data_IF_275058555041
#
_entry.id   IF_275058555041
#
_cell.length_a   1.000
_cell.length_b   1.000
_cell.length_c   1.000
_cell.angle_alpha   90.00
_cell.angle_beta   90.00
_cell.angle_gamma   90.00
#
_symmetry.space_group_name_H-M   'P 1'
#
loop_
_entity.id
_entity.type
_entity.pdbx_description
1 polymer ?
#
# COMPACT_ATOMS: atom_id res chain seq x y z
N UNK A 1 77.72 -45.41 18.00
CA UNK A 1 76.44 -44.69 18.94
C UNK A 1 76.76 -43.77 17.78
N UNK A 2 75.32 -43.86 17.37
CA UNK A 2 74.16 -42.61 16.71
C UNK A 2 73.95 -41.96 17.06
N UNK A 3 73.84 -40.69 17.27
CA UNK A 3 72.94 -39.29 17.77
C UNK A 3 71.46 -39.37 16.57
N UNK A 4 70.24 -39.87 17.26
CA UNK A 4 69.05 -39.23 17.30
C UNK A 4 68.88 -38.01 17.45
N UNK A 5 68.57 -37.16 16.52
CA UNK A 5 67.55 -35.52 16.87
C UNK A 5 66.44 -35.65 17.09
N UNK A 6 66.17 -35.07 17.99
CA UNK A 6 64.54 -34.47 18.77
C UNK A 6 63.67 -33.61 17.90
N UNK A 7 62.83 -34.10 17.51
CA UNK A 7 61.64 -33.16 16.25
C UNK A 7 60.87 -32.58 17.48
N UNK A 8 61.17 -30.94 17.92
CA UNK A 8 60.18 -30.28 18.96
C UNK A 8 58.80 -30.21 17.78
N UNK A 9 57.67 -30.74 17.93
CA UNK A 9 56.58 -30.21 17.15
C UNK A 9 56.34 -28.50 17.70
N UNK A 10 56.07 -27.67 17.06
CA UNK A 10 55.60 -26.71 17.82
C UNK A 10 53.75 -26.27 17.49
N UNK A 11 52.83 -26.24 18.48
CA UNK A 11 51.71 -26.19 17.77
C UNK A 11 51.10 -24.86 17.49
N UNK A 12 50.90 -24.29 16.48
CA UNK A 12 50.34 -22.92 16.13
C UNK A 12 48.60 -23.10 16.89
N UNK A 13 48.77 -22.60 18.02
CA UNK A 13 46.83 -22.29 17.80
C UNK A 13 46.71 -21.38 17.60
N UNK A 14 45.77 -21.71 16.68
CA UNK A 14 44.81 -20.67 15.91
C UNK A 14 43.22 -20.59 17.21
N UNK A 15 43.62 -19.28 17.25
CA UNK A 15 43.00 -18.45 17.99
C UNK A 15 41.52 -17.37 17.08
N UNK A 16 40.50 -18.12 16.56
CA UNK A 16 39.43 -18.22 16.00
C UNK A 16 38.85 -16.81 16.79
N UNK A 17 39.39 -15.27 16.36
CA UNK A 17 38.89 -14.62 16.79
C UNK A 17 37.13 -14.56 16.08
N UNK A 18 35.99 -14.62 17.20
CA UNK A 18 34.84 -14.35 16.71
C UNK A 18 34.86 -13.16 16.19
N UNK A 19 34.42 -12.97 14.84
CA UNK A 19 34.15 -11.77 14.20
C UNK A 19 32.71 -11.19 14.36
N UNK A 20 32.50 -9.72 15.49
CA UNK A 20 31.69 -9.32 15.30
C UNK A 20 30.35 -9.50 14.33
N UNK A 21 29.64 -9.44 14.44
CA UNK A 21 28.72 -9.77 13.57
C UNK A 21 28.38 -8.11 12.61
N UNK A 22 28.90 -8.16 11.56
CA UNK A 22 28.75 -6.94 10.68
C UNK A 22 27.43 -5.97 10.70
N UNK A 23 27.39 -4.87 11.38
CA UNK A 23 25.84 -4.25 11.44
C UNK A 23 25.62 -3.90 10.14
N UNK A 24 24.48 -4.37 9.17
CA UNK A 24 24.19 -4.10 8.46
C UNK A 24 24.14 -2.67 7.55
N UNK A 25 24.79 -2.24 7.09
CA UNK A 25 24.81 -0.17 6.42
C UNK A 25 23.15 -0.06 6.41
N UNK A 26 22.84 1.07 7.60
CA UNK A 26 21.63 2.10 7.72
C UNK A 26 22.04 2.94 7.19
N UNK A 27 20.84 3.41 6.17
CA UNK A 27 21.15 4.69 6.27
C UNK A 27 19.63 5.91 7.01
N UNK A 28 19.47 6.43 7.74
CA UNK A 28 19.16 7.23 7.89
C UNK A 28 18.09 9.01 7.44
N UNK A 29 17.21 9.61 7.03
CA UNK A 29 17.26 10.85 7.10
C UNK A 29 15.69 10.85 8.05
N UNK A 30 15.37 12.44 7.94
CA UNK A 30 14.39 12.91 8.26
C UNK A 30 13.69 13.39 7.15
N UNK A 31 12.54 13.26 6.95
CA UNK A 31 11.42 14.47 5.38
C UNK A 31 11.58 15.27 5.80
N UNK A 32 11.38 15.95 5.24
CA UNK A 32 11.00 17.28 5.13
C UNK A 32 9.31 17.63 4.80
N UNK A 33 8.80 17.54 5.91
CA UNK A 33 7.40 17.63 6.55
C UNK A 33 6.48 18.97 5.24
N UNK A 34 7.55 20.07 4.91
CA UNK A 34 7.13 21.37 4.74
C UNK A 34 7.19 21.08 2.86
N UNK A 35 7.96 19.77 2.27
CA UNK A 35 7.60 19.50 1.09
C UNK A 35 6.36 19.50 0.55
N UNK A 36 5.92 20.36 -0.66
CA UNK A 36 4.93 20.14 -1.43
C UNK A 36 5.38 19.24 -2.72
N UNK A 37 4.25 18.43 -2.46
CA UNK A 37 4.15 17.64 -3.92
C UNK A 37 2.71 17.87 -4.48
N UNK A 38 2.86 17.57 -5.68
CA UNK A 38 1.47 17.83 -6.53
C UNK A 38 0.43 16.54 -6.52
N UNK A 39 1.00 15.36 -5.82
CA UNK A 39 0.23 14.26 -5.54
C UNK A 39 -0.48 14.71 -4.46
N UNK A 40 0.07 15.96 -3.06
CA UNK A 40 -0.65 15.97 -1.94
C UNK A 40 -1.96 15.91 -2.25
N UNK A 41 -2.92 15.80 -1.30
CA UNK A 41 -4.08 15.95 -1.23
C UNK A 41 -4.69 16.12 0.59
N UNK A 42 -5.73 16.42 0.35
CA UNK A 42 -6.09 17.05 1.88
C UNK A 42 -5.32 17.25 3.03
N UNK A 43 -4.10 17.75 3.14
CA UNK A 43 -3.38 17.90 3.70
C UNK A 43 -2.78 19.71 3.73
N UNK A 44 -2.58 20.19 4.89
CA UNK A 44 -2.34 21.39 5.87
C UNK A 44 -1.11 21.14 6.31
N UNK A 45 -0.21 21.65 6.45
CA UNK A 45 0.91 22.29 7.23
C UNK A 45 1.13 23.67 7.78
N UNK A 46 1.15 23.72 9.13
CA UNK A 46 1.17 24.63 9.67
C UNK A 46 2.46 24.25 10.49
N UNK A 47 3.31 25.77 10.56
CA UNK A 47 4.44 25.61 12.01
C UNK A 47 5.42 24.24 11.27
N UNK A 48 5.37 23.44 10.55
CA UNK A 48 5.90 22.39 9.96
C UNK A 48 5.44 20.97 10.69
N UNK A 49 3.99 21.52 11.22
CA UNK A 49 3.11 20.61 11.88
C UNK A 49 2.01 20.02 10.73
N UNK A 50 2.19 18.65 9.90
CA UNK A 50 1.37 17.98 9.04
C UNK A 50 0.17 17.21 9.34
N UNK A 51 -1.45 18.21 9.02
CA UNK A 51 -3.04 17.22 9.79
C UNK A 51 -3.37 17.17 8.35
N UNK A 52 -4.36 17.24 8.51
CA UNK A 52 -5.58 16.82 7.79
C UNK A 52 -6.33 18.65 7.27
N UNK A 53 -6.83 18.83 6.00
CA UNK A 53 -7.55 20.30 5.62
C UNK A 53 -8.49 20.58 6.09
N UNK A 54 -9.30 19.25 6.27
CA UNK A 54 -11.22 19.71 6.70
C UNK A 54 -11.37 19.50 5.41
N UNK A 55 -10.93 19.07 4.20
CA UNK A 55 -11.51 18.44 2.75
C UNK A 55 -12.05 17.54 2.48
N UNK A 56 -13.16 17.22 1.49
CA UNK A 56 -13.48 16.69 1.13
C UNK A 56 -13.35 15.43 0.92
N UNK A 57 -11.99 14.92 0.62
CA UNK A 57 -11.47 13.97 -0.07
C UNK A 57 -11.51 12.73 0.92
N UNK A 58 -12.49 11.45 0.11
CA UNK A 58 -12.58 10.58 1.29
C UNK A 58 -12.55 8.96 0.00
N UNK A 59 -12.53 8.14 0.84
CA UNK A 59 -11.82 6.49 0.80
C UNK A 59 -13.84 6.44 -0.06
N UNK A 60 -13.91 5.89 -1.22
CA UNK A 60 -15.22 5.00 -2.09
C UNK A 60 -16.37 4.24 -0.74
N UNK A 61 -15.73 3.77 -0.04
CA UNK A 61 -16.18 3.03 1.39
C UNK A 61 -17.37 4.12 2.42
N UNK A 62 -17.03 4.81 1.44
CA UNK A 62 -17.38 6.54 2.47
C UNK A 62 -18.72 6.94 3.59
N UNK A 63 -19.48 5.81 3.44
CA UNK A 63 -20.79 5.83 4.85
C UNK A 63 -20.12 5.66 6.20
N UNK A 64 -19.00 6.01 6.70
CA UNK A 64 -18.38 6.22 7.81
C UNK A 64 -17.91 7.64 8.04
N UNK A 65 -18.34 8.79 7.08
CA UNK A 65 -17.82 10.21 7.07
C UNK A 65 -16.24 10.50 7.27
N UNK A 66 -15.53 9.17 6.82
CA UNK A 66 -14.02 9.47 7.38
C UNK A 66 -13.33 9.97 6.39
N UNK A 67 -12.53 11.21 6.58
CA UNK A 67 -11.88 12.48 6.07
C UNK A 67 -10.06 11.41 5.68
N UNK A 68 -9.97 11.92 4.46
CA UNK A 68 -8.32 11.34 4.42
C UNK A 68 -7.77 12.21 3.72
N UNK A 69 -6.59 12.31 3.93
CA UNK A 69 -5.14 12.90 3.64
C UNK A 69 -4.11 12.18 3.20
N UNK A 70 -3.42 12.74 1.95
CA UNK A 70 -2.02 11.55 1.61
C UNK A 70 -0.92 13.44 1.46
N UNK A 71 0.16 13.24 2.49
CA UNK A 71 1.37 13.72 1.82
C UNK A 71 2.22 12.63 1.42
N UNK A 72 2.82 13.15 0.13
CA UNK A 72 3.37 12.73 -0.56
C UNK A 72 4.65 13.26 -0.73
N UNK A 73 5.98 12.32 -0.68
CA UNK A 73 7.31 12.80 -0.45
C UNK A 73 8.10 12.84 -2.35
N UNK A 74 8.37 13.13 -2.72
CA UNK A 74 9.49 13.25 -3.85
C UNK A 74 10.41 12.08 -3.39
N UNK A 75 10.39 11.08 -4.59
CA UNK A 75 11.55 9.60 -4.91
C UNK A 75 13.02 10.05 -4.10
N UNK A 76 13.54 9.31 -3.43
CA UNK A 76 15.06 9.75 -2.85
C UNK A 76 15.45 8.14 -3.15
N UNK A 77 16.65 8.89 -3.96
CA UNK A 77 17.80 7.99 -4.20
C UNK A 77 18.79 7.72 -2.75
N UNK A 78 19.34 6.51 -2.55
CA UNK A 78 19.57 5.41 -1.56
C UNK A 78 20.83 5.77 -1.91
N UNK A 79 22.10 6.28 -0.98
CA UNK A 79 23.69 5.55 -1.28
C UNK A 79 23.87 4.07 -1.39
N UNK A 80 23.06 3.15 -1.18
CA UNK A 80 23.07 1.74 -1.16
C UNK A 80 21.80 1.30 -1.73
N UNK A 81 21.80 0.33 -2.79
CA UNK A 81 20.09 -0.73 -2.71
C UNK A 81 19.44 -1.17 -1.14
N UNK A 82 18.53 -0.91 -0.90
CA UNK A 82 18.11 -1.83 0.35
C UNK A 82 16.43 -2.02 0.33
N UNK A 83 16.28 -3.10 0.89
CA UNK A 83 14.86 -3.70 0.38
C UNK A 83 13.73 -3.58 1.77
N UNK A 84 14.08 -2.94 3.32
CA UNK A 84 13.86 -2.65 3.96
C UNK A 84 13.99 -0.88 4.36
N UNK A 85 12.68 -0.33 4.93
CA UNK A 85 12.58 0.70 5.26
C UNK A 85 11.54 0.83 6.94
N UNK A 86 11.95 1.15 7.64
CA UNK A 86 11.43 1.86 8.81
C UNK A 86 10.77 3.02 9.14
N UNK A 87 9.90 3.13 9.58
CA UNK A 87 9.10 4.83 9.90
C UNK A 87 8.89 4.79 11.34
N UNK A 88 9.22 6.33 11.60
CA UNK A 88 9.24 6.53 12.79
C UNK A 88 8.40 8.04 12.80
N UNK A 89 7.04 8.05 12.93
CA UNK A 89 6.75 9.46 13.30
C UNK A 89 6.85 10.36 14.78
N UNK A 90 7.21 11.50 14.66
CA UNK A 90 7.17 12.02 15.90
C UNK A 90 5.35 12.64 15.76
N UNK A 91 4.66 12.87 16.43
CA UNK A 91 3.19 12.80 16.17
C UNK A 91 1.84 12.65 17.14
N UNK A 92 0.58 13.08 17.47
CA UNK A 92 -0.25 12.62 17.87
C UNK A 92 -1.19 12.17 16.80
N UNK A 93 -1.92 10.98 17.44
CA UNK A 93 -2.47 10.16 16.71
C UNK A 93 -4.19 10.15 17.65
N UNK A 94 -4.96 10.54 17.65
CA UNK A 94 -6.57 10.50 18.80
C UNK A 94 -7.05 8.89 18.06
N UNK A 95 -7.75 8.78 19.11
CA UNK A 95 -8.77 7.53 18.75
C UNK A 95 -9.47 7.58 17.39
N UNK A 96 -10.23 6.57 17.07
CA UNK A 96 -10.18 6.41 15.68
C UNK A 96 -9.76 7.36 14.62
N UNK A 97 -8.63 7.36 14.81
CA UNK A 97 -7.71 8.29 13.60
C UNK A 97 -6.65 7.07 13.19
N UNK A 98 -6.25 7.03 12.19
CA UNK A 98 -4.75 7.06 11.74
C UNK A 98 -4.41 7.71 11.42
N UNK A 99 -2.95 7.21 11.44
CA UNK A 99 -1.44 7.80 10.61
C UNK A 99 -0.56 6.50 9.74
N UNK A 100 -0.60 6.30 8.95
CA UNK A 100 0.01 4.94 8.24
C UNK A 100 1.51 5.77 6.98
N UNK A 101 2.52 5.35 7.53
CA UNK A 101 3.68 5.94 6.48
C UNK A 101 3.67 4.60 5.26
N UNK A 102 3.84 4.65 4.54
CA UNK A 102 4.13 4.06 3.11
C UNK A 102 5.01 4.19 2.32
N UNK A 103 6.06 3.01 2.06
CA UNK A 103 7.10 3.31 1.32
C UNK A 103 6.71 1.96 0.25
N UNK A 104 7.07 2.71 -1.21
CA UNK A 104 7.53 1.95 -2.50
C UNK A 104 9.04 1.84 -2.92
N UNK A 105 9.65 0.78 -3.55
CA UNK A 105 10.76 0.86 -4.54
C UNK A 105 10.28 1.03 -5.72
N UNK A 106 11.45 2.02 -6.59
CA UNK A 106 11.36 1.87 -7.59
C UNK A 106 12.12 0.06 -8.20
N UNK A 107 11.25 0.05 -9.04
CA UNK A 107 12.24 -1.36 -9.82
C UNK A 107 13.17 -1.22 -10.66
N UNK A 108 13.98 -2.52 -11.34
CA UNK A 108 14.96 -2.50 -12.18
C UNK A 108 13.64 -2.01 -13.44
N UNK A 109 12.77 -2.43 -13.98
CA UNK A 109 12.06 -2.78 -14.74
C UNK A 109 11.23 -1.27 -15.16
N UNK A 110 11.41 0.38 -14.25
CA UNK A 110 11.03 1.43 -14.43
C UNK A 110 9.52 1.50 -13.75
N UNK A 111 9.06 0.28 -13.12
CA UNK A 111 7.61 -0.14 -12.56
C UNK A 111 7.67 0.35 -10.76
N UNK A 112 7.17 0.72 -9.94
CA UNK A 112 7.30 0.95 -8.39
C UNK A 112 6.62 -0.48 -8.12
N UNK A 113 6.84 -0.65 -7.11
CA UNK A 113 6.13 -1.60 -5.93
C UNK A 113 4.69 -1.34 -5.28
N UNK A 114 3.95 -1.94 -5.06
CA UNK A 114 3.23 -1.49 -4.47
C UNK A 114 3.70 -0.62 -3.08
N UNK A 115 2.83 0.09 -2.42
CA UNK A 115 3.28 0.44 -0.63
C UNK A 115 2.94 -0.35 -0.40
N UNK A 116 3.93 -0.34 0.88
CA UNK A 116 4.17 -1.61 1.86
C UNK A 116 3.95 -0.35 3.34
N UNK A 117 3.02 -0.27 4.16
CA UNK A 117 3.36 0.03 5.20
C UNK A 117 4.81 -0.02 5.98
N UNK A 118 4.69 0.83 6.83
CA UNK A 118 6.32 0.99 7.02
C UNK A 118 5.95 1.40 8.76
N UNK A 119 6.31 0.89 10.07
CA UNK A 119 6.15 1.24 11.11
C UNK A 119 7.95 0.95 12.15
N UNK A 120 8.12 1.20 13.12
CA UNK A 120 9.34 1.15 13.82
C UNK A 120 9.75 -0.65 13.95
N UNK A 121 8.64 -1.03 14.49
CA UNK A 121 8.68 -2.30 14.65
C UNK A 121 8.45 -3.10 14.00
N UNK A 122 7.95 -3.06 12.42
CA UNK A 122 7.45 -4.05 11.37
C UNK A 122 8.19 -2.90 10.13
N UNK A 123 9.41 -3.20 9.64
CA UNK A 123 9.84 -2.46 8.77
C UNK A 123 8.84 -2.53 7.38
N UNK A 124 8.69 -1.89 6.27
CA UNK A 124 8.07 -2.17 4.63
C UNK A 124 9.47 -2.91 4.11
N UNK A 125 9.04 -4.56 3.98
CA UNK A 125 9.96 -5.06 3.54
C UNK A 125 9.68 -4.93 1.81
N UNK A 126 10.00 -4.44 0.97
CA UNK A 126 10.26 -4.56 -0.33
C UNK A 126 10.24 -5.69 -0.81
N UNK A 127 9.41 -6.14 -1.90
CA UNK A 127 9.77 -7.54 -2.99
C UNK A 127 11.55 -7.76 -3.47
N UNK A 128 11.80 -6.35 -3.91
CA UNK A 128 13.67 -6.06 -4.87
C UNK A 128 14.45 -5.30 -3.77
N UNK A 129 15.50 -5.23 -3.43
CA UNK A 129 16.34 -4.23 -2.89
C UNK A 129 16.48 -3.15 -4.07
N UNK A 130 15.86 -1.55 -3.45
CA UNK A 130 15.67 0.06 -4.97
C UNK A 130 16.90 0.60 -4.04
N UNK A 131 17.22 1.31 -5.22
CA UNK A 131 18.26 2.37 -4.83
C UNK A 131 17.65 3.64 -4.90
N UNK A 132 16.17 3.57 -5.13
CA UNK A 132 15.50 4.52 -4.97
C UNK A 132 14.09 4.15 -4.30
N UNK A 133 13.56 4.79 -3.72
CA UNK A 133 11.88 4.89 -2.44
C UNK A 133 11.39 6.15 -2.64
N UNK A 134 9.86 5.77 -2.76
CA UNK A 134 9.40 7.10 -2.54
C UNK A 134 8.31 6.71 -1.41
N UNK A 135 8.11 7.63 -0.34
CA UNK A 135 7.49 7.65 1.20
C UNK A 135 6.11 8.50 0.71
N UNK A 136 4.54 7.80 1.33
CA UNK A 136 3.93 8.36 1.79
C UNK A 136 3.35 8.21 3.09
N UNK A 137 2.51 10.02 3.44
CA UNK A 137 1.75 9.69 5.12
C UNK A 137 -0.09 9.95 4.48
N UNK A 138 -0.29 8.82 5.05
CA UNK A 138 -2.04 8.82 4.73
C UNK A 138 -2.33 8.96 6.31
N UNK A 139 -3.38 9.88 6.52
CA UNK A 139 -3.88 10.55 7.49
C UNK A 139 -5.42 10.35 7.53
N UNK A 140 -5.95 9.94 8.09
CA UNK A 140 -7.42 9.35 8.30
C UNK A 140 -7.99 9.35 9.37
N UNK A 141 -9.07 10.34 9.25
CA UNK A 141 -9.55 10.45 11.15
C UNK A 141 -11.20 10.92 10.61
N UNK A 142 -12.19 10.39 11.77
CA UNK A 142 -13.70 11.07 11.08
C UNK A 142 -14.02 12.50 10.94
N UNK A 143 -14.62 12.99 9.98
CA UNK A 143 -14.82 14.20 9.82
C UNK A 143 -14.89 15.31 10.63
N UNK A 144 -14.68 16.53 10.31
CA UNK A 144 -14.71 17.66 11.50
C UNK A 144 -13.75 17.38 13.26
N UNK A 145 -13.13 16.27 13.11
CA UNK A 145 -12.50 16.12 14.62
C UNK A 145 -11.61 16.39 14.09
N UNK A 146 -10.33 16.24 15.38
CA UNK A 146 -8.85 16.83 15.13
C UNK A 146 -7.90 16.23 14.38
N UNK A 147 -8.52 14.83 14.19
CA UNK A 147 -7.81 14.40 13.32
C UNK A 147 -5.73 13.85 13.76
N UNK A 148 -4.83 13.28 13.01
CA UNK A 148 -3.74 13.26 13.46
C UNK A 148 -2.71 14.37 13.07
N UNK A 149 -1.88 14.70 13.49
CA UNK A 149 -0.85 15.76 13.32
C UNK A 149 0.94 14.71 13.48
N UNK A 150 1.38 15.54 12.70
CA UNK A 150 3.02 15.08 12.68
C UNK A 150 3.66 15.99 12.46
N UNK A 151 4.46 15.75 13.20
CA UNK A 151 5.64 17.21 13.44
C UNK A 151 6.71 16.46 12.79
N UNK A 152 7.16 14.91 12.58
CA UNK A 152 8.77 14.35 12.25
C UNK A 152 8.07 13.07 11.77
N UNK A 153 8.89 13.15 10.47
CA UNK A 153 9.01 11.62 9.73
C UNK A 153 10.53 11.22 9.73
N UNK A 154 11.00 10.12 10.73
CA UNK A 154 12.27 9.68 10.27
C UNK A 154 11.95 8.07 9.92
N UNK A 155 13.18 8.25 8.82
CA UNK A 155 13.23 7.20 8.14
C UNK A 155 14.82 6.50 8.18
N UNK A 156 14.58 4.89 8.09
CA UNK A 156 15.64 4.35 8.23
C UNK A 156 15.41 3.02 7.15
N UNK A 157 16.31 3.35 6.25
CA UNK A 157 16.06 1.71 5.51
C UNK A 157 17.69 1.08 5.37
N UNK A 158 17.36 0.10 5.23
CA UNK A 158 18.65 -1.08 5.54
C UNK A 158 18.41 -2.49 4.48
N UNK A 159 18.63 -3.40 5.11
CA UNK A 159 18.44 -4.91 3.72
C UNK A 159 17.89 -5.96 5.56
N UNK A 160 17.05 -6.06 4.83
CA UNK A 160 16.27 -7.64 5.39
C UNK A 160 16.57 -8.59 4.75
N UNK A 161 16.81 -9.43 5.90
CA UNK A 161 16.89 -11.08 4.63
C UNK A 161 15.56 -11.85 4.55
N UNK A 162 14.90 -11.14 4.41
CA UNK A 162 13.38 -11.63 4.30
C UNK A 162 13.93 -11.99 2.13
N UNK A 163 13.19 -12.98 2.02
CA UNK A 163 13.55 -13.82 0.31
C UNK A 163 12.68 -12.77 -0.30
N UNK A 164 13.58 -12.27 -1.41
CA UNK A 164 13.21 -11.67 -2.18
C UNK A 164 11.49 -12.22 -3.11
N UNK A 165 10.37 -11.76 -3.15
CA UNK A 165 9.55 -11.81 -3.88
C UNK A 165 9.90 -11.91 -5.63
N UNK A 166 10.31 -13.25 -6.26
CA UNK A 166 9.96 -13.21 -7.74
C UNK A 166 8.92 -12.08 -8.39
N UNK A 167 9.09 -11.57 -9.13
CA UNK A 167 8.65 -10.77 -10.06
C UNK A 167 7.49 -11.65 -10.28
N UNK A 168 6.01 -11.78 -10.16
CA UNK A 168 4.70 -12.69 -10.40
C UNK A 168 4.52 -11.86 -11.78
N UNK A 169 3.44 -12.83 -12.70
CA UNK A 169 3.12 -12.71 -13.62
C UNK A 169 1.35 -11.61 -13.14
N UNK A 170 1.06 -10.68 -14.10
CA UNK A 170 -0.41 -10.10 -13.64
C UNK A 170 -0.73 -10.72 -13.12
N UNK A 171 -1.70 -11.12 -12.09
CA UNK A 171 -2.79 -11.69 -11.92
C UNK A 171 -4.22 -12.08 -11.73
N UNK A 172 -4.74 -12.73 -12.20
CA UNK A 172 -6.16 -12.67 -12.58
C UNK A 172 -7.40 -12.93 -11.26
N UNK A 173 -8.46 -12.77 -10.92
CA UNK A 173 -9.22 -12.94 -9.86
C UNK A 173 -10.92 -12.82 -10.85
N UNK A 174 -11.90 -13.92 -10.31
CA UNK A 174 -13.17 -13.45 -10.62
C UNK A 174 -13.46 -12.39 -9.35
N UNK A 175 -14.49 -11.15 -9.78
CA UNK A 175 -14.89 -10.42 -8.41
C UNK A 175 -16.01 -10.10 -8.82
N UNK A 176 -16.78 -9.34 -7.86
CA UNK A 176 -18.18 -8.66 -8.18
C UNK A 176 -17.94 -7.39 -8.02
N UNK A 177 -18.07 -6.85 -9.29
CA UNK A 177 -18.19 -5.25 -9.42
C UNK A 177 -19.19 -4.36 -9.06
N UNK A 178 -19.48 -3.81 -8.75
CA UNK A 178 -20.19 -2.42 -8.48
C UNK A 178 -19.98 -1.29 -9.12
N UNK A 179 -21.25 -0.29 -9.51
CA UNK A 179 -21.23 0.79 -9.82
C UNK A 179 -20.76 1.77 -8.89
N UNK A 180 -19.69 2.72 -8.81
CA UNK A 180 -19.34 3.75 -7.32
C UNK A 180 -20.29 4.91 -7.71
N UNK A 181 -20.95 5.47 -8.96
CA UNK A 181 -21.43 6.59 -8.75
C UNK A 181 -21.36 7.61 -7.84
N UNK A 182 -20.50 7.66 -8.14
CA UNK A 182 -20.02 9.11 -6.68
C UNK A 182 -19.40 10.17 -7.68
N UNK A 183 -20.31 10.49 -8.24
CA UNK A 183 -19.86 11.73 -9.31
C UNK A 183 -20.29 13.20 -8.73
N UNK A 184 -19.04 14.11 -8.41
CA UNK A 184 -18.62 15.47 -7.72
C UNK A 184 -18.32 14.73 -6.30
N UNK A 185 -18.19 13.99 -6.25
CA UNK A 185 -17.07 13.18 -5.00
C UNK A 185 -15.54 13.71 -5.17
N UNK A 186 -14.59 13.09 -4.27
CA UNK A 186 -13.65 13.43 -4.49
C UNK A 186 -13.07 11.68 -4.04
N UNK A 187 -12.26 11.41 -4.71
CA UNK A 187 -11.28 9.84 -4.35
C UNK A 187 -10.48 10.13 -2.99
N UNK A 188 -10.02 9.16 -3.07
CA UNK A 188 -8.90 8.86 -1.95
C UNK A 188 -7.71 9.43 -2.02
N UNK A 189 -6.96 9.39 -3.29
CA UNK A 189 -6.15 10.11 -3.60
C UNK A 189 -6.43 12.07 -3.98
N UNK A 190 -7.51 12.04 -3.80
CA UNK A 190 -7.68 13.96 -4.29
C UNK A 190 -8.30 13.88 -5.80
N UNK A 191 -8.73 13.11 -6.79
CA UNK A 191 -9.40 13.38 -7.63
C UNK A 191 -11.21 13.65 -8.05
N UNK A 192 -11.26 14.69 -8.57
CA UNK A 192 -12.58 14.97 -8.17
C UNK A 192 -13.39 14.34 -9.27
N UNK A 193 -14.20 13.70 -9.43
CA UNK A 193 -14.93 12.79 -9.38
C UNK A 193 -15.92 13.43 -10.75
N UNK A 194 -16.02 13.40 -12.08
CA UNK A 194 -16.50 13.89 -12.99
C UNK A 194 -16.93 12.64 -13.85
N UNK A 195 -18.19 13.24 -14.43
CA UNK A 195 -18.89 12.39 -15.08
C UNK A 195 -18.03 11.94 -16.41
N UNK A 196 -18.70 10.91 -16.54
CA UNK A 196 -17.66 9.46 -17.43
C UNK A 196 -16.44 9.20 -17.19
N UNK A 197 -15.90 9.57 -15.98
CA UNK A 197 -14.44 8.80 -15.66
C UNK A 197 -14.35 7.95 -15.54
N UNK A 198 -13.06 7.52 -15.86
CA UNK A 198 -12.74 6.18 -16.70
C UNK A 198 -11.40 5.42 -15.09
N UNK A 199 -11.47 5.31 -13.95
CA UNK A 199 -11.38 4.53 -12.77
C UNK A 199 -12.05 3.53 -12.20
N UNK A 200 -10.74 3.29 -11.04
CA UNK A 200 -11.54 1.83 -10.19
C UNK A 200 -11.10 2.02 -8.73
N UNK A 201 -12.05 1.55 -8.07
CA UNK A 201 -11.56 1.53 -6.38
C UNK A 201 -11.37 0.11 -5.92
N UNK A 202 -10.09 0.40 -5.37
CA UNK A 202 -9.87 -1.52 -5.04
C UNK A 202 -9.58 -1.18 -3.15
N UNK A 203 -10.41 -2.48 -2.37
CA UNK A 203 -10.43 -2.33 -1.14
C UNK A 203 -9.26 -2.38 0.06
N UNK A 204 -8.34 -1.90 -0.98
CA UNK A 204 -7.35 -1.05 -0.48
C UNK A 204 -6.47 -0.21 -0.63
N UNK A 205 -5.33 0.49 0.34
CA UNK A 205 -4.61 2.02 -0.52
C UNK A 205 -2.90 1.13 -1.00
N UNK A 206 -2.85 0.10 -1.14
CA UNK A 206 -1.49 -0.49 -1.22
C UNK A 206 -0.87 -0.53 -2.95
N UNK A 207 -2.35 -0.24 -3.73
CA UNK A 207 -2.27 0.01 -4.98
C UNK A 207 -2.92 1.41 -5.79
N UNK A 208 -2.68 2.45 -4.26
CA UNK A 208 -3.50 3.55 -5.12
C UNK A 208 -3.21 4.30 -5.89
N UNK A 209 -2.96 4.76 -6.97
CA UNK A 209 -1.95 6.06 -7.76
C UNK A 209 -2.18 7.07 -7.95
N UNK A 210 -1.09 7.88 -7.50
CA UNK A 210 -1.26 9.59 -7.89
C UNK A 210 -2.24 9.92 -8.34
N UNK A 211 -2.43 11.16 -8.29
CA UNK A 211 -3.79 11.90 -8.67
C UNK A 211 -3.22 12.21 -10.13
N UNK A 212 -4.59 11.76 -11.01
CA UNK A 212 -4.53 11.71 -12.89
C UNK A 212 -3.29 10.96 -12.95
N UNK A 213 -2.32 9.95 -12.39
CA UNK A 213 -1.29 9.15 -12.67
C UNK A 213 -2.04 7.59 -12.72
N UNK A 214 -1.48 6.89 -13.83
CA UNK A 214 -1.65 5.28 -14.20
C UNK A 214 -0.89 4.12 -13.22
N UNK A 215 -0.25 4.41 -12.15
CA UNK A 215 1.23 3.87 -11.89
C UNK A 215 0.56 2.80 -11.72
N UNK A 216 -0.50 2.27 -11.18
CA UNK A 216 -1.34 1.35 -11.02
C UNK A 216 -2.55 1.19 -12.01
N UNK A 217 -2.56 0.05 -12.44
CA UNK A 217 -4.18 0.09 -13.52
C UNK A 217 -4.51 -1.67 -13.54
N UNK A 218 -5.31 -2.10 -13.46
CA UNK A 218 -6.24 -3.20 -13.75
C UNK A 218 -6.48 -3.17 -14.93
N UNK A 219 -6.58 -4.13 -15.59
CA UNK A 219 -7.63 -4.72 -16.95
C UNK A 219 -8.79 -5.67 -16.15
N UNK A 220 -10.20 -4.74 -16.48
CA UNK A 220 -11.86 -5.22 -15.98
C UNK A 220 -11.92 -6.33 -17.55
N UNK A 221 -12.48 -7.62 -17.19
CA UNK A 221 -13.17 -8.11 -18.36
C UNK A 221 -14.59 -8.43 -17.68
N UNK A 222 -15.52 -8.45 -18.61
CA UNK A 222 -17.20 -8.71 -18.14
C UNK A 222 -17.39 -10.05 -19.19
N UNK A 223 -18.53 -10.69 -18.59
CA UNK A 223 -18.81 -12.05 -19.53
C UNK A 223 -19.35 -11.49 -20.97
N UNK A 224 -19.40 -10.12 -21.33
CA UNK A 224 -20.02 -10.03 -22.49
C UNK A 224 -18.54 -9.67 -23.83
N UNK A 225 -17.78 -10.19 -23.32
CA UNK A 225 -16.21 -9.93 -23.99
C UNK A 225 -15.99 -8.56 -24.01
N UNK A 226 -16.09 -7.56 -23.59
CA UNK A 226 -15.67 -6.09 -23.27
C UNK A 226 -14.43 -6.32 -22.18
N UNK A 227 -13.61 -5.39 -22.48
CA UNK A 227 -12.74 -5.15 -21.58
C UNK A 227 -12.05 -3.75 -21.15
N UNK A 228 -11.85 -3.24 -20.64
CA UNK A 228 -10.92 -1.85 -20.28
C UNK A 228 -9.98 -1.63 -19.04
N UNK A 229 -8.95 -1.28 -19.43
CA UNK A 229 -7.82 -0.87 -18.41
C UNK A 229 -8.07 0.61 -18.05
N UNK A 230 -8.30 0.35 -16.63
CA UNK A 230 -8.38 1.88 -16.17
C UNK A 230 -7.67 1.79 -14.38
N UNK A 231 -6.95 3.01 -14.31
CA UNK A 231 -6.05 3.21 -13.25
C UNK A 231 -6.72 3.20 -11.74
N UNK A 232 -6.32 2.57 -10.58
CA UNK A 232 -6.80 2.57 -9.25
C UNK A 232 -6.84 4.39 -8.85
N UNK A 233 -7.60 4.75 -8.69
CA UNK A 233 -7.91 6.52 -7.82
C UNK A 233 -8.46 6.18 -6.84
N UNK A 234 -9.09 5.52 -6.39
CA UNK A 234 -9.99 5.47 -4.55
C UNK A 234 -9.85 4.14 -4.24
N UNK A 235 -10.10 4.05 -3.11
CA UNK A 235 -9.91 3.02 -1.86
C UNK A 235 -11.81 2.30 -1.59
N UNK A 236 -11.68 0.95 -1.75
CA UNK A 236 -13.09 0.70 -1.10
C UNK A 236 -13.28 -0.77 -2.30
N UNK A 237 -14.54 -0.94 -2.30
CA UNK A 237 -15.27 -1.14 -1.69
C UNK A 237 -15.45 -1.86 -0.02
N UNK A 238 -16.30 -1.41 0.71
CA UNK A 238 -16.05 -2.11 2.15
C UNK A 238 -15.01 -1.93 3.29
N UNK A 239 -14.12 -2.11 2.65
CA UNK A 239 -12.67 -2.28 3.15
C UNK A 239 -11.47 -1.08 2.63
N UNK A 240 -10.65 -1.07 3.23
CA UNK A 240 -8.92 -0.23 2.63
C UNK A 240 -7.94 -0.65 3.34
N UNK A 241 -8.11 -2.24 3.70
CA UNK A 241 -6.83 -2.76 3.99
C UNK A 241 -7.41 -4.44 3.55
N UNK A 242 -7.96 -4.26 2.32
CA UNK A 242 -8.21 -6.11 1.54
C UNK A 242 -7.46 -5.47 0.66
N UNK A 243 -5.96 -5.97 0.84
CA UNK A 243 -5.39 -6.37 -0.85
C UNK A 243 -5.43 -7.89 -0.86
N UNK A 244 -6.86 -8.61 -1.50
CA UNK A 244 -6.90 -9.92 -1.81
C UNK A 244 -6.42 -10.58 -2.67
N UNK A 245 -5.24 -9.62 -3.47
CA UNK A 245 -4.72 -10.25 -4.88
C UNK A 245 -3.20 -10.71 -4.29
N UNK A 246 -2.87 -10.37 -3.27
CA UNK A 246 -2.02 -11.17 -2.25
C UNK A 246 -1.92 -11.87 -1.63
N UNK A 247 -0.79 -12.75 -1.96
CA UNK A 247 -0.65 -14.06 -1.28
C UNK A 247 -1.06 -13.91 0.08
N UNK A 248 -1.73 -15.09 0.88
CA UNK A 248 -1.47 -15.07 2.46
C UNK A 248 -0.08 -14.45 3.07
N UNK A 249 1.27 -14.37 2.71
CA UNK A 249 2.40 -14.10 3.29
C UNK A 249 2.42 -12.63 3.29
N UNK A 250 1.67 -11.98 1.98
CA UNK A 250 1.75 -10.55 1.99
C UNK A 250 0.59 -9.60 1.99
N UNK A 251 -0.60 -10.42 2.26
CA UNK A 251 -1.74 -9.75 2.57
C UNK A 251 -2.00 -8.69 3.51
N UNK A 252 -2.34 -7.89 4.00
CA UNK A 252 -2.73 -6.78 4.70
C UNK A 252 -3.68 -6.99 6.03
N UNK A 253 -4.64 -7.50 5.30
CA UNK A 253 -5.65 -8.31 6.44
C UNK A 253 -5.96 -9.72 5.75
N UNK A 254 -6.98 -10.05 6.67
CA UNK A 254 -7.88 -11.36 5.96
C UNK A 254 -6.55 -12.54 5.69
N UNK A 255 -5.86 -12.49 5.81
CA UNK A 255 -4.60 -13.47 6.13
C UNK A 255 -4.85 -14.71 5.79
N UNK A 256 -6.30 -15.22 5.98
CA UNK A 256 -6.64 -16.92 6.50
C UNK A 256 -7.68 -17.32 5.60
N UNK A 257 -8.26 -15.75 4.84
CA UNK A 257 -9.15 -16.18 3.19
C UNK A 257 -8.17 -16.49 2.44
N UNK A 258 -8.13 -17.34 1.02
CA UNK A 258 -7.77 -17.70 -0.08
C UNK A 258 -7.94 -16.82 -0.76
N UNK A 259 -6.51 -16.27 -1.31
CA UNK A 259 -6.32 -15.54 -1.97
C UNK A 259 -6.67 -15.59 -3.53
N UNK A 260 -7.09 -13.95 -3.88
CA UNK A 260 -8.60 -13.88 -4.69
C UNK A 260 -9.63 -13.54 -4.17
N UNK A 261 -10.03 -14.02 -3.41
CA UNK A 261 -11.28 -13.77 -2.42
C UNK A 261 -11.39 -12.38 -1.65
N UNK A 262 -11.87 -11.62 -1.84
CA UNK A 262 -12.59 -10.70 -1.31
C UNK A 262 -13.23 -10.45 0.13
N UNK A 263 -12.46 -9.88 0.99
CA UNK A 263 -13.42 -10.01 2.26
C UNK A 263 -15.03 -10.11 2.52
N UNK A 264 -14.86 -8.64 1.71
CA UNK A 264 -16.76 -8.59 1.13
C UNK A 264 -17.57 -9.59 0.95
N UNK A 265 -16.90 -10.19 -0.19
CA UNK A 265 -17.38 -11.70 -0.89
C UNK A 265 -17.30 -12.59 0.14
N UNK A 266 -16.79 -13.04 1.01
CA UNK A 266 -16.61 -14.04 2.44
C UNK A 266 -17.93 -13.65 3.51
N UNK A 267 -17.72 -12.84 3.79
CA UNK A 267 -18.94 -11.84 4.49
C UNK A 267 -20.44 -11.90 4.39
N UNK A 268 -20.62 -11.32 2.72
CA UNK A 268 -21.91 -11.70 2.34
C UNK A 268 -21.87 -13.09 2.04
N UNK A 269 -21.25 -13.82 1.78
CA UNK A 269 -21.64 -15.51 1.31
C UNK A 269 -21.99 -16.41 2.32
N UNK A 270 -21.01 -16.17 3.03
CA UNK A 270 -20.81 -17.22 4.30
C UNK A 270 -20.33 -16.74 5.62
N UNK A 271 -21.29 -14.99 5.91
CA UNK A 271 -21.01 -14.82 7.58
C UNK A 271 -19.67 -14.52 8.07
N UNK A 272 -18.82 -14.32 7.53
CA UNK A 272 -17.54 -14.06 7.88
C UNK A 272 -16.93 -12.75 8.57
N UNK A 273 -16.06 -12.68 9.64
CA UNK A 273 -16.21 -11.66 10.05
C UNK A 273 -17.46 -11.65 10.82
N UNK A 274 -18.44 -11.94 10.87
CA UNK A 274 -20.03 -12.21 11.58
C UNK A 274 -20.85 -11.45 10.45
N UNK A 275 -20.00 -11.45 8.90
CA UNK A 275 -21.32 -10.67 8.34
C UNK A 275 -20.63 -9.07 8.00
N UNK A 276 -19.52 -8.75 8.42
CA UNK A 276 -18.92 -7.40 8.85
C UNK A 276 -18.07 -6.98 7.98
N UNK A 277 -18.08 -5.77 7.18
CA UNK A 277 -16.85 -5.43 6.72
C UNK A 277 -15.67 -4.66 7.82
N UNK A 278 -14.68 -4.91 7.65
CA UNK A 278 -13.29 -4.06 8.34
C UNK A 278 -14.01 -3.01 9.41
N UNK A 279 -15.01 -2.11 9.18
CA UNK A 279 -15.42 -1.07 10.01
C UNK A 279 -16.82 -1.76 11.35
N UNK A 280 -16.88 -2.75 10.80
CA UNK A 280 -17.99 -3.37 11.41
C UNK A 280 -19.48 -3.40 11.22
N UNK A 281 -19.40 -2.79 9.90
CA UNK A 281 -20.97 -2.49 9.25
C UNK A 281 -21.43 -4.10 8.40
N UNK A 282 -22.52 -4.33 8.61
CA UNK A 282 -22.86 -5.41 7.67
C UNK A 282 -22.84 -5.71 6.25
N UNK A 283 -22.09 -6.36 5.88
CA UNK A 283 -21.70 -5.93 4.29
C UNK A 283 -23.11 -6.57 3.58
N UNK A 284 -23.41 -5.84 2.93
CA UNK A 284 -24.76 -5.83 1.82
C UNK A 284 -24.55 -6.27 0.31
N UNK A 285 -23.52 -6.39 0.01
CA UNK A 285 -23.10 -6.81 -0.96
C UNK A 285 -21.61 -7.79 -1.51
N UNK A 286 -21.55 -8.89 -2.38
CA UNK A 286 -20.35 -9.44 -2.41
C UNK A 286 -18.78 -8.50 -3.18
N UNK A 287 -19.10 -7.12 -3.49
CA UNK A 287 -18.42 -6.37 -4.01
C UNK A 287 -16.78 -6.08 -3.83
N UNK A 288 -15.91 -6.97 -4.64
CA UNK A 288 -14.51 -6.56 -4.34
C UNK A 288 -13.73 -5.58 -5.35
N UNK A 289 -14.63 -4.75 -5.80
CA UNK A 289 -13.88 -3.89 -6.87
C UNK A 289 -15.22 -2.46 -7.27
N UNK A 290 -15.07 -1.60 -7.04
CA UNK A 290 -16.21 -0.11 -7.22
C UNK A 290 -15.82 0.36 -9.14
N UNK A 291 -16.25 0.84 -9.43
CA UNK A 291 -16.20 0.50 -10.86
C UNK A 291 -16.69 2.38 -11.40
N UNK A 292 -15.88 3.40 -11.84
CA UNK A 292 -16.20 5.05 -12.32
C UNK A 292 -17.22 5.51 -13.25
N UNK A 293 -17.93 5.66 -13.44
CA UNK A 293 -18.88 5.61 -14.09
C UNK A 293 -18.90 5.29 -15.96
N UNK A 294 -17.50 5.82 -16.52
CA UNK A 294 -16.96 5.48 -17.65
C UNK A 294 -16.31 4.10 -17.48
N UNK A 295 -15.58 3.77 -16.52
CA UNK A 295 -15.20 2.08 -16.87
C UNK A 295 -16.47 1.15 -16.32
N UNK A 296 -17.71 1.67 -16.04
CA UNK A 296 -18.45 0.56 -16.17
C UNK A 296 -19.71 0.76 -17.18
N UNK A 297 -19.80 2.34 -17.98
CA UNK A 297 -20.99 2.55 -18.95
C UNK A 297 -20.11 2.34 -20.01
N UNK A 298 -18.82 3.35 -20.12
CA UNK A 298 -17.76 3.64 -21.34
C UNK A 298 -17.58 1.90 -21.86
N UNK A 299 -16.66 1.67 -21.57
CA UNK A 299 -15.88 0.05 -21.61
C UNK A 299 -16.26 -0.95 -21.82
N UNK A 300 -17.19 -1.01 -20.62
CA UNK A 300 -17.74 -2.90 -20.43
C UNK A 300 -18.96 -2.74 -20.28
N UNK A 301 -19.74 -1.94 -21.04
CA UNK A 301 -21.35 -1.49 -21.43
C UNK A 301 -21.95 -2.61 -20.14
N UNK A 302 -21.38 -2.15 -18.86
CA UNK A 302 -22.59 -2.70 -17.97
C UNK A 302 -23.64 -2.35 -17.54
N UNK A 303 -25.01 -2.92 -17.54
CA UNK A 303 -26.48 -2.42 -17.46
C UNK A 303 -26.63 -3.12 -15.68
N UNK A 304 -25.88 -3.50 -15.33
CA UNK A 304 -26.44 -3.85 -13.60
C UNK A 304 -24.93 -4.06 -12.90
N UNK A 305 -24.50 -4.23 -11.87
CA UNK A 305 -23.62 -4.91 -11.06
C UNK A 305 -23.49 -6.44 -11.28
N UNK A 306 -21.62 -6.79 -11.29
CA UNK A 306 -21.51 -7.88 -12.45
C UNK A 306 -20.14 -8.53 -11.89
N UNK A 307 -20.36 -9.76 -12.10
CA UNK A 307 -18.79 -10.60 -11.77
C UNK A 307 -17.90 -10.43 -13.11
N UNK A 308 -17.07 -9.91 -13.30
CA UNK A 308 -16.09 -9.37 -14.05
C UNK A 308 -14.50 -10.50 -13.29
N UNK A 309 -14.02 -10.59 -14.45
CA UNK A 309 -11.91 -10.59 -14.49
C UNK A 309 -11.50 -9.34 -14.27
N UNK A 310 -11.06 -9.82 -13.26
CA UNK A 310 -9.85 -8.61 -12.82
C UNK A 310 -8.35 -8.76 -12.98
N UNK A 311 -7.82 -8.47 -13.80
CA UNK A 311 -6.40 -8.52 -14.02
C UNK A 311 -5.50 -7.24 -13.26
N UNK A 312 -4.43 -7.55 -12.58
CA UNK A 312 -3.86 -6.56 -11.30
C UNK A 312 -2.53 -6.65 -12.56
N UNK A 313 -1.97 -5.26 -12.76
CA UNK A 313 -0.97 -5.05 -13.99
C UNK A 313 0.21 -4.89 -13.03
N UNK A 314 0.06 -4.85 -11.69
CA UNK A 314 1.36 -4.55 -11.28
C UNK A 314 1.91 -5.81 -10.57
N UNK A 315 1.11 -6.86 -10.00
CA UNK A 315 1.73 -7.65 -9.67
C UNK A 315 2.62 -8.59 -9.94
#
# INVERSE_FOLDING_TARGET
MRKTPLLVAAATALTLAAAAPATAATTSWTADLASHNEDDSNIANNDGVVRLAGGPAHAATDQLDLETGIIMFDPRRLPAKSNSVSATVDGDVPADSELAVDVRGLRADGQWTEWTEATPDAPAVLPEASATVQVRMMLTAPYGSTGPAARKLTLTAGNSMAAAAAPKAARSYKVFATREGLVGGTTANGHKIKSRDHFVALPSGKALSPNGKKTYQVKVCAANGRCETAPVWDVGPWNTKDDYWNPKASRQSWKDLPQGKPEAQAAYQSGYNGGKDQFGRKVANPAGIDLADGTFLDGLKLTDNAWVTVTYLWT
#
